data_IF_862083421406
#
_entry.id   IF_862083421406
#
_cell.length_a   1.000
_cell.length_b   1.000
_cell.length_c   1.000
_cell.angle_alpha   90.00
_cell.angle_beta   90.00
_cell.angle_gamma   90.00
#
_symmetry.space_group_name_H-M   'P 1'
#
loop_
_entity.id
_entity.type
_entity.pdbx_description
1 polymer ?
#
# COMPACT_ATOMS: atom_id res chain seq x y z
N UNK A 1 -21.43 -7.92 4.98
CA UNK A 1 -19.54 -7.97 5.30
C UNK A 1 -19.65 -7.43 7.08
N UNK A 2 -17.72 -8.00 7.88
CA UNK A 2 -18.23 -7.86 9.16
C UNK A 2 -16.61 -6.68 9.46
N UNK A 3 -16.77 -5.94 10.29
CA UNK A 3 -15.11 -5.00 10.15
C UNK A 3 -15.06 -5.44 11.40
N UNK A 4 -14.00 -5.07 12.38
CA UNK A 4 -13.50 -4.70 13.42
C UNK A 4 -12.92 -3.42 13.44
N UNK A 5 -13.15 -2.35 13.90
CA UNK A 5 -12.04 -1.44 13.97
C UNK A 5 -11.42 -0.96 15.17
N UNK A 6 -10.07 -0.68 14.71
CA UNK A 6 -9.22 -0.17 15.59
C UNK A 6 -9.94 1.03 16.33
N UNK A 7 -9.62 1.27 18.24
CA UNK A 7 -9.57 2.37 18.45
C UNK A 7 -8.05 2.69 19.31
N UNK A 8 -7.52 3.69 19.16
CA UNK A 8 -6.34 3.84 20.24
C UNK A 8 -6.45 5.19 21.36
N UNK A 9 -6.60 4.57 22.18
CA UNK A 9 -6.93 5.01 23.63
C UNK A 9 -8.46 5.89 23.69
N UNK A 10 -9.47 4.90 23.05
CA UNK A 10 -11.26 5.12 22.87
C UNK A 10 -11.42 5.81 21.67
N UNK A 11 -10.47 5.92 20.61
CA UNK A 11 -10.78 7.17 19.78
C UNK A 11 -10.46 5.93 18.45
N UNK A 12 -10.98 6.53 17.34
CA UNK A 12 -10.78 6.05 16.04
C UNK A 12 -9.45 7.37 15.32
N UNK A 13 -8.58 6.59 14.71
CA UNK A 13 -7.38 7.54 14.40
C UNK A 13 -6.87 7.46 13.05
N UNK A 14 -7.37 6.54 12.03
CA UNK A 14 -7.41 5.80 10.98
C UNK A 14 -8.18 6.18 10.27
N UNK A 15 -7.78 6.69 8.85
CA UNK A 15 -8.94 7.38 8.16
C UNK A 15 -9.64 5.99 7.20
N UNK A 16 -9.16 4.91 6.98
CA UNK A 16 -10.07 3.64 6.82
C UNK A 16 -10.60 3.93 7.38
N UNK A 17 -10.95 3.70 8.36
CA UNK A 17 -11.92 3.71 9.66
C UNK A 17 -12.90 4.54 9.78
N UNK A 18 -12.28 5.88 9.59
CA UNK A 18 -13.57 6.97 9.32
C UNK A 18 -14.11 6.67 7.90
N UNK A 19 -14.05 6.75 6.51
CA UNK A 19 -14.43 6.46 5.38
C UNK A 19 -15.20 5.21 5.42
N UNK A 20 -14.67 4.39 6.09
CA UNK A 20 -15.57 3.39 6.27
C UNK A 20 -16.68 3.36 7.14
N UNK A 21 -16.74 3.83 7.95
CA UNK A 21 -18.12 4.31 8.44
C UNK A 21 -18.85 5.19 8.25
N UNK A 22 -18.49 6.15 7.39
CA UNK A 22 -19.09 7.10 6.27
C UNK A 22 -19.92 6.00 5.28
N UNK A 23 -19.12 4.99 4.75
CA UNK A 23 -19.49 4.19 3.63
C UNK A 23 -20.24 3.35 3.96
N UNK A 24 -20.55 3.02 5.28
CA UNK A 24 -21.73 2.47 6.43
C UNK A 24 -22.74 3.25 6.21
N UNK A 25 -22.53 4.84 6.35
CA UNK A 25 -24.04 5.52 6.68
C UNK A 25 -24.50 5.25 5.37
N UNK A 26 -23.89 5.67 4.28
CA UNK A 26 -24.23 6.24 3.09
C UNK A 26 -24.91 4.56 2.64
N UNK A 27 -24.36 3.55 2.99
CA UNK A 27 -24.79 2.08 2.06
C UNK A 27 -26.36 1.79 2.86
N UNK A 28 -26.77 1.89 4.48
CA UNK A 28 -27.35 1.57 4.81
C UNK A 28 -28.33 2.41 4.23
N UNK A 29 -28.32 4.61 4.20
CA UNK A 29 -29.26 4.89 3.78
C UNK A 29 -29.97 4.84 2.04
N UNK A 30 -28.92 4.68 1.28
CA UNK A 30 -29.07 4.41 -0.53
C UNK A 30 -29.91 2.72 -1.41
N UNK A 31 -29.43 2.03 -0.41
CA UNK A 31 -29.13 0.42 -0.92
C UNK A 31 -29.59 -0.11 -0.32
N UNK A 32 -30.43 -0.68 0.90
CA UNK A 32 -31.10 -1.59 1.35
C UNK A 32 -30.20 -2.69 1.64
N UNK A 33 -28.95 -2.82 1.38
CA UNK A 33 -28.13 -3.91 1.14
C UNK A 33 -28.10 -4.74 1.94
N UNK A 34 -26.79 -5.98 2.46
CA UNK A 34 -25.91 -6.57 3.56
C UNK A 34 -25.87 -6.05 3.90
N UNK A 35 -26.35 -5.81 5.60
CA UNK A 35 -26.09 -4.62 6.41
C UNK A 35 -24.38 -4.76 6.76
N UNK A 36 -24.05 -3.87 7.11
CA UNK A 36 -22.22 -3.96 7.55
C UNK A 36 -21.98 -3.57 9.07
N UNK A 37 -21.97 -5.02 9.46
CA UNK A 37 -21.52 -5.30 11.17
C UNK A 37 -20.37 -4.17 11.27
N UNK A 38 -20.36 -3.25 12.00
CA UNK A 38 -19.20 -2.83 12.90
C UNK A 38 -19.23 -3.22 14.12
N UNK A 39 -17.39 -3.54 14.62
CA UNK A 39 -17.44 -3.93 16.13
C UNK A 39 -16.28 -3.19 16.33
N UNK A 40 -15.79 -2.56 17.43
CA UNK A 40 -15.03 -1.69 17.86
C UNK A 40 -14.22 -2.47 18.89
N UNK A 41 -12.45 -2.26 19.10
CA UNK A 41 -12.07 -2.77 19.87
C UNK A 41 -10.76 -1.55 20.08
N UNK A 42 -10.58 -1.31 21.33
CA UNK A 42 -9.58 -0.60 21.55
C UNK A 42 -8.27 -1.25 22.16
N UNK A 43 -7.22 -0.49 21.71
CA UNK A 43 -6.21 -0.39 21.57
C UNK A 43 -4.84 0.16 22.28
N UNK A 44 -3.86 -0.07 23.01
CA UNK A 44 -3.02 0.80 23.30
C UNK A 44 -1.70 0.21 22.40
N UNK A 45 -0.76 1.38 22.13
CA UNK A 45 0.45 0.85 21.46
C UNK A 45 1.56 1.72 21.97
N UNK A 46 2.48 0.80 21.97
CA UNK A 46 3.74 1.78 22.63
C UNK A 46 4.22 1.78 21.61
N UNK A 47 4.90 2.90 20.66
CA UNK A 47 5.78 3.42 19.43
C UNK A 47 7.04 2.91 19.60
N UNK A 48 7.48 3.09 20.45
CA UNK A 48 8.99 2.63 21.06
C UNK A 48 9.32 2.10 21.09
N UNK A 49 8.69 0.58 21.17
CA UNK A 49 9.19 -0.94 21.66
C UNK A 49 8.43 -1.52 20.78
N UNK A 50 7.13 -0.86 20.04
CA UNK A 50 6.60 -1.11 18.69
C UNK A 50 5.79 -2.63 19.23
N UNK A 51 5.29 -2.20 20.41
CA UNK A 51 4.51 -3.65 20.91
C UNK A 51 2.93 -2.84 21.48
N UNK A 52 1.55 -3.89 21.40
CA UNK A 52 0.31 -3.26 21.99
C UNK A 52 0.58 -3.57 23.86
N UNK A 53 0.62 -2.51 24.49
CA UNK A 53 0.45 -2.59 25.66
C UNK A 53 -0.83 -3.01 25.87
N UNK A 54 -1.94 -3.18 25.22
CA UNK A 54 -3.42 -3.55 25.23
C UNK A 54 -4.04 -3.63 23.92
N UNK A 55 -3.98 -5.28 24.08
CA UNK A 55 -4.98 -5.79 22.41
C UNK A 55 -5.11 -7.36 23.50
N UNK A 56 -6.34 -7.20 23.64
CA UNK A 56 -7.52 -8.49 23.54
C UNK A 56 -8.42 -9.10 22.64
N UNK A 57 -8.00 -10.04 21.76
CA UNK A 57 -9.18 -10.38 20.58
C UNK A 57 -10.30 -11.60 21.32
N UNK A 58 -9.68 -11.92 22.59
CA UNK A 58 -10.80 -12.93 23.08
C UNK A 58 -12.28 -13.14 22.51
N UNK A 59 -12.41 -11.34 22.89
CA UNK A 59 -13.95 -11.33 22.04
C UNK A 59 -14.53 -11.39 21.05
N UNK A 60 -13.70 -11.47 19.98
CA UNK A 60 -13.43 -11.10 18.58
C UNK A 60 -13.82 -12.19 18.32
N UNK A 61 -14.59 -12.39 16.85
CA UNK A 61 -14.02 -13.70 15.93
C UNK A 61 -13.64 -13.06 14.73
N UNK A 62 -12.90 -14.72 14.65
CA UNK A 62 -12.34 -14.76 13.43
C UNK A 62 -12.63 -14.13 11.91
N UNK A 63 -13.96 -14.32 12.15
CA UNK A 63 -14.93 -13.67 10.38
C UNK A 63 -14.82 -12.09 10.51
N UNK A 64 -14.22 -10.90 11.10
CA UNK A 64 -14.13 -10.00 10.95
C UNK A 64 -12.77 -9.36 10.03
N UNK A 65 -13.02 -8.62 9.45
CA UNK A 65 -12.08 -7.48 8.50
C UNK A 65 -11.48 -6.77 9.38
N UNK A 66 -10.20 -6.67 9.72
CA UNK A 66 -9.82 -5.80 10.79
C UNK A 66 -9.41 -4.39 10.24
N UNK A 67 -10.05 -3.18 10.34
CA UNK A 67 -8.97 -1.98 10.07
C UNK A 67 -8.48 -1.02 10.97
N UNK A 68 -7.90 -0.51 11.01
CA UNK A 68 -6.70 0.00 11.88
C UNK A 68 -5.45 0.51 11.78
N UNK A 69 -4.49 0.72 12.16
CA UNK A 69 -3.00 0.25 11.97
C UNK A 69 -2.74 -0.99 11.07
N UNK A 70 -1.63 -0.67 10.70
CA UNK A 70 -0.63 -1.58 10.38
C UNK A 70 -0.70 -3.04 11.43
N UNK A 71 -0.08 -2.43 12.34
CA UNK A 71 0.23 -2.93 13.63
C UNK A 71 -0.34 -4.17 14.18
N UNK A 72 -1.71 -3.48 13.90
CA UNK A 72 -3.45 -3.66 14.45
C UNK A 72 -3.51 -5.26 13.25
N UNK A 73 -3.53 -4.52 12.09
CA UNK A 73 -3.95 -5.92 11.25
C UNK A 73 -3.58 -7.07 11.18
N UNK A 74 -1.83 -6.83 11.19
CA UNK A 74 -0.90 -8.03 11.64
C UNK A 74 -0.70 -8.65 12.74
N UNK A 75 -1.06 -8.09 13.70
CA UNK A 75 -1.46 -8.64 14.86
C UNK A 75 -2.66 -9.72 14.31
N UNK A 76 -3.94 -8.98 14.70
CA UNK A 76 -5.04 -10.01 13.68
C UNK A 76 -4.83 -11.18 13.13
N UNK A 77 -3.81 -10.99 11.95
CA UNK A 77 -3.65 -11.59 11.24
C UNK A 77 -2.84 -12.72 11.56
N UNK A 78 -1.98 -12.32 12.70
CA UNK A 78 -0.85 -13.60 13.57
C UNK A 78 -1.99 -14.22 14.08
N UNK A 79 -2.50 -13.67 15.08
CA UNK A 79 -3.47 -14.19 15.84
C UNK A 79 -4.30 -14.95 15.53
N UNK A 80 -5.26 -14.75 14.38
CA UNK A 80 -6.34 -16.16 14.22
C UNK A 80 -5.66 -16.53 13.01
N UNK A 81 -4.98 -16.58 11.95
CA UNK A 81 -4.17 -17.41 11.16
C UNK A 81 -3.03 -17.71 10.88
N UNK A 82 -2.06 -17.23 11.76
CA UNK A 82 -0.52 -17.46 11.92
C UNK A 82 0.07 -16.71 10.85
N UNK A 83 -0.21 -15.79 10.30
CA UNK A 83 0.25 -15.17 9.03
C UNK A 83 0.45 -13.56 9.26
N UNK A 84 1.72 -13.72 8.74
CA UNK A 84 2.77 -12.08 8.75
C UNK A 84 2.70 -11.56 7.45
N UNK A 85 1.91 -10.02 6.99
CA UNK A 85 1.85 -9.86 6.19
C UNK A 85 3.62 -9.60 5.80
N UNK A 86 3.95 -9.47 3.93
CA UNK A 86 5.18 -8.78 3.56
C UNK A 86 5.30 -7.50 2.74
N UNK A 87 5.67 -6.64 2.85
CA UNK A 87 5.71 -5.54 2.14
C UNK A 87 5.51 -6.37 0.34
N UNK A 88 4.65 -5.56 -0.78
CA UNK A 88 4.41 -5.82 -1.96
C UNK A 88 5.76 -4.90 -2.37
N UNK A 89 6.15 -3.66 -2.50
CA UNK A 89 7.24 -2.92 -2.75
C UNK A 89 7.08 -2.91 -4.36
N UNK A 90 8.17 -2.81 -5.36
CA UNK A 90 7.86 -2.45 -6.52
C UNK A 90 7.93 -4.26 -6.78
N UNK A 91 6.59 -5.07 -7.42
CA UNK A 91 6.29 -6.06 -8.04
C UNK A 91 6.89 -6.45 -9.07
N UNK A 92 7.49 -7.52 -9.45
CA UNK A 92 8.39 -8.39 -10.25
C UNK A 92 7.96 -7.90 -11.38
N UNK A 93 6.96 -7.76 -11.89
CA UNK A 93 6.39 -7.50 -12.98
C UNK A 93 5.97 -6.26 -13.59
N UNK A 94 6.27 -5.55 -12.47
CA UNK A 94 6.50 -3.89 -12.59
C UNK A 94 8.33 -3.44 -12.45
N UNK A 95 8.96 -4.40 -12.66
CA UNK A 95 10.77 -3.89 -12.37
C UNK A 95 11.08 -4.11 -14.06
N UNK A 96 10.35 -3.08 -14.47
CA UNK A 96 10.60 -3.30 -16.20
C UNK A 96 11.11 -1.64 -16.58
N UNK A 97 12.18 -1.43 -17.13
CA UNK A 97 12.34 -0.03 -17.69
C UNK A 97 11.58 0.92 -17.93
N UNK A 98 10.04 0.83 -18.93
CA UNK A 98 9.50 1.63 -19.63
C UNK A 98 8.22 1.88 -18.06
N UNK A 99 8.93 1.15 -16.96
CA UNK A 99 7.77 1.41 -15.50
C UNK A 99 8.39 2.01 -14.70
N UNK A 100 9.80 2.28 -14.04
CA UNK A 100 11.12 2.60 -13.55
C UNK A 100 11.50 4.03 -13.41
N UNK A 101 11.58 4.23 -14.62
CA UNK A 101 13.18 5.38 -15.18
C UNK A 101 13.93 5.91 -14.02
N UNK A 102 14.64 4.44 -13.13
CA UNK A 102 15.93 4.44 -13.03
C UNK A 102 16.47 3.03 -12.47
N UNK A 103 17.58 2.86 -11.98
CA UNK A 103 17.98 1.14 -11.47
C UNK A 103 17.29 0.85 -10.45
N UNK A 104 16.59 -0.43 -10.10
CA UNK A 104 16.15 -1.60 -9.36
C UNK A 104 16.16 -2.70 -9.24
N UNK A 105 16.98 -3.27 -8.17
CA UNK A 105 16.98 -4.65 -8.17
C UNK A 105 16.97 -4.91 -6.50
N UNK A 106 16.21 -6.20 -6.52
CA UNK A 106 16.51 -7.33 -5.26
C UNK A 106 17.85 -7.57 -4.69
N UNK A 107 18.11 -7.15 -3.43
CA UNK A 107 19.25 -8.08 -2.73
C UNK A 107 19.57 -7.69 -1.50
N UNK A 108 20.93 -8.00 -0.93
CA UNK A 108 21.34 -8.07 0.29
C UNK A 108 21.83 -6.65 0.66
N UNK A 109 21.95 -6.11 2.06
CA UNK A 109 22.51 -4.93 2.21
C UNK A 109 24.32 -4.74 1.99
N UNK A 110 24.96 -6.26 1.28
CA UNK A 110 26.21 -6.23 0.94
C UNK A 110 26.36 -5.77 -0.46
N UNK A 111 25.13 -5.69 -1.32
CA UNK A 111 25.07 -5.16 -2.84
C UNK A 111 24.88 -3.56 -2.79
N UNK A 112 24.39 -3.22 -1.56
CA UNK A 112 24.47 -1.35 -1.78
C UNK A 112 25.82 -0.91 -1.74
N UNK A 113 26.10 -0.35 -2.79
CA UNK A 113 26.77 0.92 -3.23
C UNK A 113 26.68 1.92 -3.58
N UNK A 114 27.33 3.43 -2.97
CA UNK A 114 26.73 4.45 -3.37
C UNK A 114 25.20 5.04 -3.23
N UNK A 115 25.19 6.08 -3.36
CA UNK A 115 23.74 6.53 -3.19
C UNK A 115 22.44 5.77 -3.07
N UNK A 116 21.66 5.34 -2.43
CA UNK A 116 20.87 4.15 -2.74
C UNK A 116 19.36 4.63 -2.16
N UNK A 117 18.33 4.23 -2.60
CA UNK A 117 17.15 4.30 -1.68
C UNK A 117 16.82 2.56 -1.24
N UNK A 118 16.78 2.26 0.17
CA UNK A 118 16.43 1.06 0.54
C UNK A 118 15.27 0.80 1.09
N UNK A 119 14.70 -0.35 0.71
CA UNK A 119 13.15 -0.69 1.23
C UNK A 119 13.31 -2.37 1.68
N UNK A 120 13.40 -2.56 3.00
CA UNK A 120 13.05 -3.86 3.53
C UNK A 120 11.85 -4.76 2.40
N UNK A 121 12.71 -5.86 2.19
CA UNK A 121 11.19 -6.65 1.55
C UNK A 121 10.96 -7.65 2.60
N UNK A 122 11.13 -8.10 3.70
CA UNK A 122 10.79 -8.90 4.61
C UNK A 122 10.16 -8.63 5.76
N UNK A 123 9.79 -7.17 5.96
CA UNK A 123 8.79 -6.85 6.59
C UNK A 123 8.54 -4.93 6.59
N UNK A 124 6.84 -5.10 6.43
CA UNK A 124 6.56 -4.06 6.29
C UNK A 124 7.25 -2.55 7.02
N UNK A 125 7.66 -1.41 6.90
CA UNK A 125 7.89 -0.67 7.66
C UNK A 125 8.92 -0.67 8.65
N UNK A 126 10.06 -2.14 8.40
CA UNK A 126 10.88 -2.19 9.02
C UNK A 126 11.98 -1.45 8.70
N UNK A 127 12.81 -1.07 7.37
CA UNK A 127 13.40 -0.05 7.01
C UNK A 127 13.23 0.53 5.59
N UNK A 128 13.35 1.76 5.66
CA UNK A 128 12.97 2.67 4.76
C UNK A 128 13.93 3.81 4.40
N UNK A 129 14.88 4.12 3.98
CA UNK A 129 15.99 5.18 4.30
C UNK A 129 16.49 5.15 2.57
N UNK A 130 16.91 6.40 2.42
CA UNK A 130 18.06 6.82 1.77
C UNK A 130 19.57 6.77 2.82
N UNK A 131 20.68 6.02 1.78
CA UNK A 131 21.71 4.86 2.44
C UNK A 131 22.86 5.59 1.51
N UNK A 132 24.13 5.73 1.42
CA UNK A 132 25.25 5.85 1.03
C UNK A 132 26.41 4.60 1.86
N UNK A 133 27.44 4.83 1.48
CA UNK A 133 28.85 4.23 1.71
C UNK A 133 29.00 3.75 3.18
N UNK A 134 28.64 4.92 3.56
CA UNK A 134 28.80 5.38 5.02
C UNK A 134 28.06 5.14 6.17
N UNK A 135 26.30 4.67 5.69
CA UNK A 135 25.56 3.85 6.21
C UNK A 135 25.76 2.65 7.03
N UNK A 136 24.81 2.84 8.29
CA UNK A 136 24.67 0.68 8.98
C UNK A 136 23.51 0.95 7.89
N UNK A 137 23.60 -0.12 7.36
CA UNK A 137 22.15 -0.98 7.07
C UNK A 137 22.44 -2.53 7.42
N UNK A 138 21.15 -2.77 8.19
CA UNK A 138 20.89 -3.51 9.08
C UNK A 138 20.86 -4.63 7.97
N UNK A 139 21.81 -6.40 8.26
CA UNK A 139 21.44 -7.84 8.01
C UNK A 139 20.04 -7.63 7.34
N UNK A 140 19.74 -8.31 6.16
CA UNK A 140 18.70 -8.30 5.60
C UNK A 140 18.32 -8.18 3.91
N UNK A 141 17.12 -8.53 3.50
CA UNK A 141 16.77 -8.60 2.16
C UNK A 141 16.30 -7.51 1.76
N UNK A 142 16.39 -6.86 0.25
CA UNK A 142 16.33 -5.02 0.34
C UNK A 142 15.77 -4.76 -1.13
N UNK A 143 14.63 -4.01 -1.29
CA UNK A 143 14.85 -3.59 -3.03
C UNK A 143 15.20 -2.42 -2.65
N UNK A 144 16.53 -2.16 -3.29
CA UNK A 144 17.83 -1.43 -3.56
C UNK A 144 17.16 -0.61 -5.02
N UNK A 145 17.33 0.99 -4.72
CA UNK A 145 17.04 1.76 -6.36
C UNK A 145 18.05 2.78 -6.54
N UNK A 146 17.96 3.36 -7.44
CA UNK A 146 19.08 4.90 -7.28
C UNK A 146 18.13 5.82 -7.09
N UNK A 147 18.58 6.82 -6.38
CA UNK A 147 17.64 7.87 -6.06
C UNK A 147 17.72 8.65 -7.24
N UNK A 148 16.25 9.31 -7.11
CA UNK A 148 15.99 10.07 -8.29
C UNK A 148 15.15 11.16 -7.86
N UNK A 149 14.74 12.58 -8.65
CA UNK A 149 14.09 13.28 -8.38
C UNK A 149 12.46 13.13 -8.35
N UNK A 150 11.48 12.89 -7.24
CA UNK A 150 10.49 13.23 -7.79
C UNK A 150 9.56 14.54 -7.08
N UNK A 151 8.76 15.16 -8.17
CA UNK A 151 8.64 16.78 -8.41
C UNK A 151 6.89 16.33 -7.78
N UNK A 152 6.45 15.56 -8.09
CA UNK A 152 5.20 14.61 -7.57
C UNK A 152 4.69 13.56 -7.37
N UNK A 153 3.97 13.03 -6.14
CA UNK A 153 3.13 11.69 -6.02
C UNK A 153 2.11 11.70 -6.02
N UNK A 154 1.81 10.32 -6.67
CA UNK A 154 0.35 10.04 -6.30
C UNK A 154 0.35 8.54 -6.32
N UNK A 155 -1.27 8.44 -5.28
CA UNK A 155 -1.37 6.88 -5.40
C UNK A 155 -2.60 6.86 -5.99
N UNK A 156 -2.75 5.47 -7.05
CA UNK A 156 -3.55 5.03 -7.78
C UNK A 156 -4.16 3.95 -7.29
N UNK A 157 -5.77 4.13 -6.84
CA UNK A 157 -6.63 2.71 -5.61
C UNK A 157 -6.99 2.02 -7.47
N UNK A 158 -6.86 0.67 -6.96
CA UNK A 158 -6.88 -0.36 -7.64
C UNK A 158 -7.92 -1.60 -7.18
N UNK A 159 -8.91 -1.45 -7.81
CA UNK A 159 -9.75 -2.88 -7.91
C UNK A 159 -10.16 -3.33 -8.66
N UNK A 160 -10.05 -4.87 -8.60
CA UNK A 160 -10.00 -5.95 -9.49
C UNK A 160 -9.49 -5.21 -11.00
N UNK A 161 -8.26 -5.22 -11.49
CA UNK A 161 -7.41 -4.60 -12.52
C UNK A 161 -8.23 -3.44 -12.94
N UNK A 162 -8.58 -2.69 -11.95
CA UNK A 162 -9.20 -1.63 -12.59
C UNK A 162 -8.75 -0.45 -11.96
N UNK A 163 -8.38 1.01 -12.26
CA UNK A 163 -7.85 2.43 -11.69
C UNK A 163 -9.48 2.80 -10.80
N UNK A 164 -9.77 2.96 -10.05
CA UNK A 164 -10.99 3.13 -9.10
C UNK A 164 -10.67 4.98 -8.43
N UNK A 165 -9.30 5.18 -8.01
CA UNK A 165 -8.82 6.84 -8.01
C UNK A 165 -7.58 7.10 -8.06
N UNK A 166 -7.20 8.38 -7.75
CA UNK A 166 -5.64 8.66 -8.16
C UNK A 166 -6.21 9.97 -6.94
N UNK A 167 -4.92 9.73 -6.25
CA UNK A 167 -5.02 11.01 -5.20
C UNK A 167 -3.34 11.90 -5.57
N UNK A 168 -3.34 12.86 -5.08
CA UNK A 168 -2.06 13.45 -4.50
C UNK A 168 -1.61 13.54 -3.32
N UNK A 169 -0.66 13.27 -3.10
CA UNK A 169 -0.72 12.80 -1.47
C UNK A 169 1.07 13.76 -1.41
N UNK A 170 1.76 13.76 -2.44
CA UNK A 170 3.04 14.83 -2.24
C UNK A 170 3.64 15.57 -3.35
N UNK A 171 4.14 16.76 -2.99
CA UNK A 171 4.49 17.51 -4.36
C UNK A 171 3.38 18.57 -5.00
N UNK A 172 3.99 18.89 -5.94
CA UNK A 172 2.75 19.73 -6.92
C UNK A 172 2.08 19.00 -7.47
N UNK A 173 0.66 19.10 -6.96
CA UNK A 173 -0.57 18.73 -7.68
C UNK A 173 -0.59 18.99 -9.46
N UNK A 174 -0.03 20.01 -10.00
CA UNK A 174 -0.64 20.68 -11.07
C UNK A 174 0.56 19.67 -12.24
N UNK A 175 1.32 18.79 -11.37
CA UNK A 175 2.24 17.75 -12.31
C UNK A 175 1.34 16.15 -12.11
N UNK A 176 -0.36 16.06 -13.29
CA UNK A 176 -0.93 15.43 -13.01
C UNK A 176 -0.06 14.05 -13.57
N UNK A 177 -0.04 12.93 -13.52
CA UNK A 177 0.49 11.30 -14.02
C UNK A 177 -0.16 11.04 -15.53
N UNK A 178 0.29 10.45 -16.46
CA UNK A 178 -0.47 9.93 -17.40
C UNK A 178 -0.77 8.79 -16.60
N UNK A 179 -2.56 8.60 -16.77
CA UNK A 179 -3.24 7.36 -16.81
C UNK A 179 -3.12 6.38 -17.83
N UNK A 180 -3.12 6.61 -18.91
CA UNK A 180 -2.83 5.12 -19.88
C UNK A 180 -0.81 4.50 -19.14
N UNK A 181 -0.31 5.09 -19.28
CA UNK A 181 1.05 4.99 -17.81
C UNK A 181 0.69 3.86 -17.00
N UNK A 182 -0.14 4.24 -15.84
CA UNK A 182 -0.58 3.49 -14.82
C UNK A 182 -1.84 2.52 -15.23
N UNK A 183 -2.44 2.45 -16.51
CA UNK A 183 -3.44 1.86 -16.61
C UNK A 183 -2.00 0.49 -17.12
N UNK A 184 -1.40 0.60 -17.68
CA UNK A 184 -0.01 -0.17 -18.86
C UNK A 184 0.33 -0.82 -17.13
N UNK A 185 0.65 -0.36 -16.69
CA UNK A 185 1.11 -1.18 -14.98
C UNK A 185 0.55 -1.90 -14.53
N UNK A 186 -1.35 -1.45 -14.37
CA UNK A 186 -2.17 -2.32 -13.76
C UNK A 186 -2.01 -3.63 -14.59
N UNK A 187 -2.59 -3.13 -15.80
CA UNK A 187 -2.72 -4.66 -16.78
C UNK A 187 -1.48 -5.57 -16.61
N UNK A 188 -0.12 -4.94 -16.70
CA UNK A 188 0.56 -5.79 -16.45
C UNK A 188 0.85 -6.47 -15.10
N UNK A 189 0.32 -6.12 -13.82
CA UNK A 189 0.48 -6.56 -12.50
C UNK A 189 -0.52 -7.46 -12.31
N UNK A 190 -1.91 -7.27 -12.97
CA UNK A 190 -3.06 -7.74 -12.87
C UNK A 190 -3.52 -9.00 -12.39
N UNK A 191 -2.48 -10.07 -13.55
CA UNK A 191 -2.63 -11.51 -13.55
C UNK A 191 -2.15 -11.96 -11.92
N UNK A 192 -1.46 -11.72 -10.73
CA UNK A 192 -0.22 -11.58 -10.13
C UNK A 192 -0.84 -10.52 -8.97
N UNK A 193 -1.77 -9.33 -9.15
CA UNK A 193 -1.98 -8.42 -8.53
C UNK A 193 -2.91 -8.92 -7.00
N UNK A 194 -2.89 -8.57 -5.82
CA UNK A 194 -4.28 -8.59 -5.16
C UNK A 194 -5.20 -8.10 -5.58
N UNK A 195 -6.43 -8.64 -5.08
CA UNK A 195 -7.99 -7.75 -5.99
C UNK A 195 -8.21 -6.24 -5.56
N UNK A 196 -7.19 -5.80 -4.40
CA UNK A 196 -7.63 -4.42 -4.40
C UNK A 196 -6.13 -4.28 -3.79
N UNK A 197 -5.72 -3.42 -4.09
CA UNK A 197 -4.15 -2.60 -3.96
C UNK A 197 -4.20 -1.02 -4.32
N UNK A 198 -2.64 -0.47 -3.96
CA UNK A 198 -2.31 1.03 -4.60
C UNK A 198 -1.28 0.91 -5.30
N UNK A 199 -1.27 1.66 -6.09
CA UNK A 199 0.13 1.85 -7.17
C UNK A 199 0.64 3.17 -6.26
N UNK A 200 1.96 3.59 -5.36
CA UNK A 200 1.86 4.50 -5.56
C UNK A 200 3.26 4.97 -6.64
N UNK A 201 2.87 6.21 -7.59
CA UNK A 201 3.26 7.04 -8.87
C UNK A 201 4.15 7.92 -8.57
N UNK A 202 5.44 8.27 -9.38
CA UNK A 202 6.19 9.54 -9.49
C UNK A 202 5.92 10.25 -10.83
N UNK A 203 5.95 11.32 -10.56
CA UNK A 203 5.87 12.13 -11.79
C UNK A 203 7.28 13.07 -11.51
N UNK A 204 8.00 13.26 -12.86
CA UNK A 204 8.74 14.34 -12.64
C UNK A 204 8.86 14.95 -14.17
N UNK A 205 9.74 16.25 -14.12
CA UNK A 205 10.21 17.08 -15.93
C UNK A 205 10.81 15.71 -15.98
N UNK A 206 10.79 15.20 -17.88
CA UNK A 206 12.08 15.11 -18.16
C UNK A 206 12.82 16.04 -18.57
N UNK A 207 14.11 15.43 -18.57
CA UNK A 207 15.40 16.25 -18.45
C UNK A 207 14.96 16.33 -19.88
N UNK A 208 15.34 17.65 -19.94
CA UNK A 208 14.92 18.10 -21.52
C UNK A 208 16.35 18.06 -22.06
N UNK A 209 16.72 16.68 -22.36
CA UNK A 209 17.44 16.36 -23.69
C UNK A 209 17.76 17.86 -24.51
N UNK A 210 18.81 18.34 -24.39
CA UNK A 210 18.78 19.67 -25.22
C UNK A 210 18.39 18.89 -26.80
N UNK A 211 17.45 18.74 -27.36
CA UNK A 211 16.75 19.25 -28.78
C UNK A 211 16.45 20.90 -28.59
N UNK A 212 16.96 21.39 -29.47
CA UNK A 212 16.27 22.79 -29.62
C UNK A 212 15.53 22.85 -30.36
N UNK A 213 14.01 22.70 -29.39
CA UNK A 213 12.93 22.84 -30.19
C UNK A 213 12.10 23.10 -29.58
N UNK A 214 11.30 24.56 -29.87
CA UNK A 214 10.36 25.04 -29.60
C UNK A 214 8.89 24.80 -28.96
N UNK A 215 9.17 23.64 -28.85
CA UNK A 215 7.95 22.87 -28.37
C UNK A 215 7.77 22.83 -27.20
N UNK A 216 7.21 23.21 -26.47
CA UNK A 216 7.16 23.19 -24.85
C UNK A 216 6.13 22.13 -24.89
N UNK A 217 6.12 20.81 -24.94
CA UNK A 217 5.49 19.72 -24.59
C UNK A 217 6.07 19.61 -23.42
N UNK A 218 4.67 19.55 -22.04
CA UNK A 218 4.59 19.60 -21.25
C UNK A 218 4.23 17.78 -20.61
N UNK A 219 5.36 17.40 -21.58
CA UNK A 219 5.45 15.71 -21.29
C UNK A 219 6.08 15.20 -19.93
N UNK A 220 5.15 14.75 -18.81
CA UNK A 220 5.50 14.75 -17.58
C UNK A 220 6.06 12.98 -17.80
N UNK A 221 7.13 12.47 -17.46
CA UNK A 221 7.40 11.15 -17.32
C UNK A 221 6.34 10.57 -15.87
N UNK A 222 5.57 9.71 -15.89
CA UNK A 222 5.80 8.66 -15.12
C UNK A 222 5.59 7.44 -14.74
N UNK A 223 6.02 7.04 -13.39
CA UNK A 223 6.88 6.05 -13.44
C UNK A 223 6.47 5.50 -11.62
N UNK A 224 6.56 4.01 -11.19
CA UNK A 224 6.40 3.39 -10.48
C UNK A 224 7.42 3.90 -9.12
N UNK A 225 6.40 3.59 -8.16
CA UNK A 225 7.17 4.34 -6.80
C UNK A 225 7.09 3.05 -5.88
N UNK A 226 6.20 2.53 -5.38
CA UNK A 226 5.66 0.72 -5.28
C UNK A 226 4.20 0.71 -5.16
N UNK A 227 3.85 -0.28 -4.46
CA UNK A 227 2.39 -0.89 -4.64
C UNK A 227 2.94 -1.37 -2.75
N UNK A 228 1.34 -0.91 -2.46
CA UNK A 228 0.83 -1.77 -0.75
C UNK A 228 -0.64 -2.53 -1.03
N UNK A 229 -0.32 -3.08 -0.14
CA UNK A 229 -1.42 -4.18 0.28
C UNK A 229 -2.74 -2.75 0.95
N UNK A 230 -3.64 -2.97 0.30
CA UNK A 230 -4.58 -2.26 0.59
C UNK A 230 -5.16 -1.91 2.09
N UNK A 231 -4.51 -3.04 2.64
CA UNK A 231 -4.48 -2.32 4.64
C UNK A 231 -3.38 -1.39 4.77
N UNK A 232 -2.05 -1.53 4.49
CA UNK A 232 -1.02 -0.84 4.32
C UNK A 232 -0.85 0.64 3.69
N UNK A 233 -1.61 0.84 3.22
CA UNK A 233 -1.75 2.59 2.46
C UNK A 233 -2.63 3.38 3.34
N UNK A 234 -2.28 4.72 2.79
CA UNK A 234 -3.41 5.75 3.36
C UNK A 234 -4.46 6.36 2.20
N UNK A 235 -5.59 6.82 2.71
CA UNK A 235 -6.30 6.63 1.47
C UNK A 235 -6.53 8.13 0.68
N UNK A 236 -5.65 9.62 1.73
CA UNK A 236 -5.55 10.62 1.28
C UNK A 236 -6.47 11.30 0.67
N UNK A 237 -7.89 10.81 0.71
CA UNK A 237 -9.13 11.71 0.29
C UNK A 237 -9.28 11.06 -0.57
N UNK A 238 -9.24 9.50 -0.89
CA UNK A 238 -9.98 8.67 -1.54
C UNK A 238 -11.20 8.31 -0.76
N UNK A 239 -12.69 8.37 -1.72
CA UNK A 239 -13.60 8.63 -0.47
C UNK A 239 -14.59 7.82 -1.69
N UNK A 240 -14.83 6.68 -2.11
CA UNK A 240 -15.49 6.11 -2.70
C UNK A 240 -16.54 5.06 -2.36
N UNK A 241 -17.07 5.76 -1.36
CA UNK A 241 -18.18 5.01 -0.20
C UNK A 241 -19.16 3.90 -0.95
N UNK A 242 -19.28 3.69 -2.47
CA UNK A 242 -19.94 2.52 -2.46
C UNK A 242 -19.05 1.19 -2.57
N UNK A 243 -17.50 1.56 -3.38
CA UNK A 243 -16.50 0.01 -3.49
C UNK A 243 -16.01 -0.13 -2.25
N UNK A 244 -15.02 1.21 -1.21
CA UNK A 244 -13.94 1.34 -0.53
C UNK A 244 -14.60 -0.05 0.39
N UNK A 245 -16.08 -0.50 0.92
CA UNK A 245 -16.18 -1.68 2.00
C UNK A 245 -16.08 -2.76 1.30
N UNK A 246 -16.16 -3.01 0.13
CA UNK A 246 -15.89 -4.24 -1.08
C UNK A 246 -14.08 -4.14 -1.29
N UNK A 247 -13.45 -3.42 -1.42
CA UNK A 247 -12.26 -3.41 -1.05
C UNK A 247 -11.30 -4.17 -0.19
N UNK A 248 -11.84 -3.15 0.90
CA UNK A 248 -11.40 -4.02 2.39
C UNK A 248 -11.80 -5.51 2.23
N UNK A 249 -12.85 -5.72 2.34
CA UNK A 249 -13.42 -7.16 2.82
C UNK A 249 -12.75 -8.30 1.55
N UNK A 250 -12.79 -7.58 -0.01
CA UNK A 250 -12.34 -8.46 -0.81
C UNK A 250 -10.60 -9.26 -0.85
N UNK A 251 -10.09 -8.17 -0.05
CA UNK A 251 -8.68 -8.19 0.05
C UNK A 251 -8.32 -9.11 0.98
N UNK A 252 -8.83 -9.28 1.86
CA UNK A 252 -8.57 -9.51 3.14
C UNK A 252 -9.00 -10.73 3.00
N UNK A 253 -10.31 -11.36 2.51
CA UNK A 253 -10.60 -13.11 2.21
C UNK A 253 -9.80 -13.46 0.96
N UNK A 254 -9.64 -12.41 0.25
CA UNK A 254 -8.46 -13.24 -0.63
C UNK A 254 -6.85 -13.52 -0.45
N UNK A 255 -6.16 -12.76 0.62
CA UNK A 255 -4.79 -12.70 1.28
C UNK A 255 -5.38 -14.04 1.60
N UNK A 256 -5.91 -14.10 2.87
CA UNK A 256 -6.22 -15.05 3.83
C UNK A 256 -6.04 -16.38 2.58
N UNK A 257 -7.07 -16.66 1.95
CA UNK A 257 -6.88 -17.84 0.95
C UNK A 257 -5.61 -18.31 0.13
N UNK A 258 -5.05 -16.94 0.22
CA UNK A 258 -3.76 -17.61 -1.04
C UNK A 258 -2.65 -18.37 0.18
N UNK A 259 -2.24 -17.32 0.96
CA UNK A 259 -1.17 -17.80 1.95
C UNK A 259 -1.80 -19.52 2.70
N UNK A 260 -3.49 -19.34 2.82
CA UNK A 260 -2.92 -20.64 3.34
C UNK A 260 -2.90 -22.01 2.46
N UNK A 261 -3.52 -21.65 1.16
CA UNK A 261 -3.05 -22.31 -0.02
C UNK A 261 -1.92 -22.28 0.03
N UNK A 262 -0.53 -21.61 -0.48
CA UNK A 262 1.02 -21.34 0.03
C UNK A 262 1.29 -22.43 0.50
N UNK A 263 0.81 -22.30 2.04
CA UNK A 263 1.47 -22.82 3.35
C UNK A 263 1.09 -24.64 3.33
N UNK A 264 0.13 -25.08 2.59
CA UNK A 264 -0.45 -26.29 2.13
C UNK A 264 0.47 -26.87 1.21
N UNK A 265 1.05 -25.98 0.03
CA UNK A 265 1.80 -27.19 -0.99
C UNK A 265 3.23 -27.07 -0.45
N UNK A 266 3.86 -26.06 0.89
CA UNK A 266 5.31 -26.49 1.27
C UNK A 266 5.70 -27.19 2.37
N UNK A 267 4.22 -28.14 2.65
CA UNK A 267 3.89 -28.93 3.24
C UNK A 267 4.08 -30.95 3.19
#
# INVERSE_FOLDING_TARGET
MKFLIQKCSGEVRHDFAFTLLEATHFNDWLLDREKITIKFINTEFDPINKVFTKLDFKPVHFKYVPIGSVEFVTAFLQHFYGLTPKPLNIPNELLKPEFLQRFVFNGTEKEITGEKFVKSTDRIKFYTEFVDDKTNVPEGNYQISDVIKIESEWRAFVYKGRLRGLQNYSGDFTMFPDVEQIDRMIKTYTPHAPIAYTLDVGVNREAAIELDVDDYNDSWNTFIIEAHDFFSCGLYGFADLNILPQMLHNWFWQYIQQEMYESRQNL
#
